data_IF_416346316110
#
_entry.id   IF_416346316110
#
_cell.length_a   1.000
_cell.length_b   1.000
_cell.length_c   1.000
_cell.angle_alpha   90.00
_cell.angle_beta   90.00
_cell.angle_gamma   90.00
#
_symmetry.space_group_name_H-M   'P 1'
#
loop_
_entity.id
_entity.type
_entity.pdbx_description
1 polymer ?
#
# COMPACT_ATOMS: atom_id res chain seq x y z
N UNK A 1 9.22 12.44 -46.87
CA UNK A 1 10.48 11.99 -47.29
C UNK A 1 11.29 13.45 -48.00
N UNK A 2 11.94 13.88 -46.79
CA UNK A 2 13.14 15.07 -47.62
C UNK A 2 14.27 15.14 -46.97
N UNK A 3 15.17 15.31 -47.64
CA UNK A 3 16.35 14.57 -46.49
C UNK A 3 17.07 15.98 -47.26
N UNK A 4 17.60 16.83 -46.23
CA UNK A 4 18.41 18.25 -46.21
C UNK A 4 19.93 17.58 -46.24
N UNK A 5 20.72 17.50 -47.01
CA UNK A 5 22.32 16.87 -47.14
C UNK A 5 23.26 17.77 -46.80
N UNK A 6 24.01 17.77 -45.77
CA UNK A 6 25.42 18.80 -45.43
C UNK A 6 26.14 18.80 -46.38
N UNK A 7 26.36 20.03 -47.18
CA UNK A 7 27.36 19.79 -48.08
C UNK A 7 28.53 20.77 -47.19
N UNK A 8 29.77 19.44 -47.80
CA UNK A 8 31.24 19.92 -46.96
C UNK A 8 31.73 20.76 -48.48
N UNK A 9 32.84 21.89 -48.11
CA UNK A 9 33.56 22.40 -49.13
C UNK A 9 34.92 22.93 -48.10
N UNK A 10 36.09 23.36 -48.71
CA UNK A 10 36.78 22.89 -48.10
C UNK A 10 38.01 23.82 -48.06
N UNK A 11 38.69 23.50 -46.73
CA UNK A 11 40.10 24.04 -46.53
C UNK A 11 41.30 25.36 -47.07
N UNK A 12 41.33 26.25 -45.88
CA UNK A 12 42.63 27.17 -45.87
C UNK A 12 43.20 26.85 -44.69
N UNK A 13 44.41 26.20 -45.50
CA UNK A 13 45.53 26.39 -46.03
C UNK A 13 46.62 27.05 -44.73
N UNK A 14 47.17 26.02 -43.94
CA UNK A 14 48.52 26.17 -43.21
C UNK A 14 48.98 27.43 -43.57
N UNK A 15 49.78 28.36 -43.00
CA UNK A 15 51.00 29.25 -43.11
C UNK A 15 52.23 28.30 -41.87
N UNK A 16 52.71 27.79 -41.93
CA UNK A 16 53.94 27.82 -41.27
C UNK A 16 55.12 28.53 -41.31
N UNK A 17 54.90 29.64 -40.45
CA UNK A 17 56.58 30.04 -40.29
C UNK A 17 57.09 29.83 -39.23
N UNK A 18 58.27 28.72 -39.57
CA UNK A 18 59.36 28.52 -38.47
C UNK A 18 60.17 29.48 -38.23
N UNK A 19 60.16 30.08 -37.00
CA UNK A 19 61.08 30.68 -36.45
C UNK A 19 61.75 29.82 -35.12
N UNK A 20 62.71 29.50 -35.46
CA UNK A 20 63.97 28.11 -34.51
C UNK A 20 64.27 29.21 -33.70
N UNK A 21 64.15 29.45 -32.07
CA UNK A 21 65.18 29.68 -31.07
C UNK A 21 65.33 28.17 -29.99
N UNK A 22 66.72 28.05 -30.36
CA UNK A 22 67.25 27.05 -29.25
C UNK A 22 66.83 27.63 -27.79
N UNK A 23 65.97 27.00 -26.81
CA UNK A 23 66.26 26.78 -25.64
C UNK A 23 65.40 25.35 -24.99
N UNK A 24 66.45 24.52 -24.50
CA UNK A 24 65.66 23.40 -24.02
C UNK A 24 65.12 23.74 -22.79
N UNK A 25 63.67 22.96 -22.60
CA UNK A 25 62.86 23.66 -21.48
C UNK A 25 63.18 21.89 -20.90
N UNK A 26 63.83 21.79 -19.72
CA UNK A 26 64.34 20.89 -18.60
C UNK A 26 62.91 19.99 -18.33
N UNK A 27 62.89 18.60 -18.78
CA UNK A 27 62.02 17.65 -18.64
C UNK A 27 61.22 17.42 -16.77
N UNK A 28 60.44 18.42 -16.76
CA UNK A 28 59.88 18.47 -15.38
C UNK A 28 58.28 18.44 -15.05
N UNK A 29 58.35 17.17 -14.83
CA UNK A 29 56.75 16.85 -14.24
C UNK A 29 55.51 16.63 -15.02
N UNK A 30 55.76 16.22 -16.01
CA UNK A 30 54.45 15.42 -16.87
C UNK A 30 53.39 14.87 -16.21
N UNK A 31 52.86 14.43 -14.35
CA UNK A 31 52.32 13.35 -14.40
C UNK A 31 51.24 13.67 -13.24
N UNK A 32 51.51 15.45 -13.02
CA UNK A 32 50.67 15.51 -12.14
C UNK A 32 49.40 16.20 -12.72
N UNK A 33 49.48 17.15 -14.09
CA UNK A 33 48.34 17.44 -14.34
C UNK A 33 46.94 16.47 -15.44
N UNK A 34 47.90 15.32 -15.22
CA UNK A 34 47.16 13.96 -16.06
C UNK A 34 46.12 13.32 -14.59
N UNK A 35 46.59 13.70 -13.51
CA UNK A 35 46.08 12.68 -12.34
C UNK A 35 44.81 13.86 -11.85
N UNK A 36 45.25 15.45 -11.80
CA UNK A 36 44.18 16.16 -11.59
C UNK A 36 43.36 16.06 -12.46
N UNK A 37 43.33 16.21 -14.03
CA UNK A 37 42.23 15.93 -14.81
C UNK A 37 41.17 14.43 -14.65
N UNK A 38 42.13 13.28 -13.79
CA UNK A 38 41.56 11.93 -13.97
C UNK A 38 40.82 12.18 -12.86
N UNK A 39 41.11 13.32 -11.97
CA UNK A 39 40.36 13.51 -10.44
C UNK A 39 39.23 14.35 -10.65
N UNK A 40 39.19 15.07 -11.36
CA UNK A 40 37.69 16.11 -11.99
C UNK A 40 36.66 15.31 -12.66
N UNK A 41 37.31 14.47 -13.45
CA UNK A 41 36.14 13.29 -14.21
C UNK A 41 35.42 12.41 -13.39
N UNK A 42 36.25 12.04 -12.28
CA UNK A 42 36.08 10.79 -11.53
C UNK A 42 34.95 11.10 -10.76
N UNK A 43 35.49 12.56 -10.19
CA UNK A 43 34.41 13.20 -9.06
C UNK A 43 32.86 13.50 -9.78
N UNK A 44 32.63 13.86 -10.81
CA UNK A 44 31.66 14.02 -11.57
C UNK A 44 30.94 12.35 -11.89
N UNK A 45 31.88 12.18 -12.16
CA UNK A 45 31.41 10.05 -12.11
C UNK A 45 30.26 9.82 -11.16
N UNK A 46 30.90 10.56 -10.15
CA UNK A 46 30.60 9.58 -8.51
C UNK A 46 29.66 10.55 -8.28
N UNK A 47 28.95 11.70 -8.39
CA UNK A 47 27.73 12.73 -7.96
C UNK A 47 27.02 12.29 -9.13
N UNK A 48 26.83 11.75 -10.23
CA UNK A 48 25.69 11.12 -10.78
C UNK A 48 25.12 9.72 -10.82
N UNK A 49 25.73 8.72 -10.27
CA UNK A 49 25.83 7.07 -10.01
C UNK A 49 25.06 7.54 -8.35
N UNK A 50 25.36 8.26 -7.36
CA UNK A 50 24.79 9.00 -6.19
C UNK A 50 22.70 8.98 -6.41
N UNK A 51 22.85 10.21 -7.25
CA UNK A 51 21.75 10.41 -7.68
C UNK A 51 20.91 9.22 -8.55
N UNK A 52 21.15 8.36 -9.13
CA UNK A 52 20.64 7.42 -9.43
C UNK A 52 20.55 6.05 -8.46
N UNK A 53 21.46 6.38 -8.19
CA UNK A 53 21.43 4.68 -6.75
C UNK A 53 20.36 5.17 -5.69
N UNK A 54 19.96 6.53 -5.35
CA UNK A 54 19.65 7.27 -4.52
C UNK A 54 17.71 6.77 -4.86
N UNK A 55 17.74 7.07 -5.99
CA UNK A 55 16.70 7.30 -7.01
C UNK A 55 15.79 5.73 -7.11
N UNK A 56 16.58 5.09 -7.35
CA UNK A 56 16.16 3.71 -7.13
C UNK A 56 16.21 2.67 -5.98
N UNK A 57 16.89 3.23 -4.30
CA UNK A 57 16.62 3.14 -3.23
C UNK A 57 15.59 3.72 -2.95
N UNK A 58 14.81 4.96 -2.89
CA UNK A 58 13.95 5.32 -2.66
C UNK A 58 12.58 4.93 -3.51
N UNK A 59 12.38 4.75 -4.56
CA UNK A 59 12.08 3.72 -5.83
C UNK A 59 11.40 2.35 -4.95
N UNK A 60 12.46 1.46 -4.41
CA UNK A 60 12.41 0.70 -3.86
C UNK A 60 11.87 0.74 -2.50
N UNK A 61 11.88 1.30 -1.72
CA UNK A 61 11.20 2.02 -0.20
C UNK A 61 9.86 2.06 -0.56
N UNK A 62 9.28 3.16 -1.72
CA UNK A 62 7.88 3.05 -1.71
C UNK A 62 7.21 2.06 -2.36
N UNK A 63 7.78 1.15 -3.15
CA UNK A 63 7.41 -0.09 -3.84
C UNK A 63 6.90 -1.39 -2.37
N UNK A 64 8.31 -1.19 -1.26
CA UNK A 64 7.63 -2.09 -0.14
C UNK A 64 6.66 -1.00 0.68
N UNK A 65 6.62 0.17 0.71
CA UNK A 65 5.30 0.72 1.44
C UNK A 65 3.90 0.38 1.01
N UNK A 66 3.92 0.20 0.09
CA UNK A 66 2.46 0.07 -0.80
C UNK A 66 2.36 -1.27 -0.53
N UNK A 67 3.32 -2.45 -0.44
CA UNK A 67 2.84 -3.74 -0.47
C UNK A 67 2.60 -4.00 1.02
N UNK A 68 3.07 -3.29 1.78
CA UNK A 68 2.76 -3.87 3.57
C UNK A 68 1.48 -2.98 3.75
N UNK A 69 0.99 -1.71 2.92
CA UNK A 69 -0.43 -1.15 3.38
C UNK A 69 -1.66 -2.27 3.18
N UNK A 70 -1.76 -3.14 2.14
CA UNK A 70 -2.68 -4.47 2.14
C UNK A 70 -2.78 -5.71 2.68
N UNK A 71 -1.31 -5.79 3.00
CA UNK A 71 -1.56 -7.23 4.00
C UNK A 71 -2.29 -7.25 5.43
N UNK A 72 -2.09 -5.40 6.27
CA UNK A 72 -2.41 -5.25 7.42
C UNK A 72 -4.17 -4.91 7.71
N UNK A 73 -4.68 -4.65 6.50
CA UNK A 73 -6.25 -4.12 6.84
C UNK A 73 -6.75 -5.63 6.29
N UNK A 74 -5.85 -6.55 5.58
CA UNK A 74 -7.02 -7.81 6.09
C UNK A 74 -7.14 -8.95 6.96
N UNK A 75 -5.78 -8.71 7.65
CA UNK A 75 -5.55 -9.34 8.77
C UNK A 75 -6.13 -8.86 9.98
N UNK A 76 -6.80 -7.74 10.21
CA UNK A 76 -7.97 -7.27 10.80
C UNK A 76 -9.32 -7.44 10.61
N UNK A 77 -9.76 -7.60 9.44
CA UNK A 77 -10.84 -8.37 8.94
C UNK A 77 -10.94 -9.63 9.38
N UNK A 78 -10.22 -10.69 9.22
CA UNK A 78 -10.76 -11.97 9.53
C UNK A 78 -10.39 -11.96 11.49
N UNK A 79 -9.58 -11.30 12.09
CA UNK A 79 -9.66 -11.06 13.99
C UNK A 79 -11.07 -11.08 14.32
N UNK A 80 -11.50 -9.97 13.57
CA UNK A 80 -13.34 -9.17 13.93
C UNK A 80 -13.99 -9.95 13.64
N UNK A 81 -14.18 -10.79 12.18
CA UNK A 81 -14.84 -11.74 12.04
C UNK A 81 -14.66 -13.04 13.11
N UNK A 82 -13.93 -13.55 13.19
CA UNK A 82 -13.89 -14.84 14.37
C UNK A 82 -13.97 -14.23 15.47
N UNK A 83 -14.23 -12.91 16.04
CA UNK A 83 -14.63 -12.29 17.51
C UNK A 83 -16.39 -12.58 17.35
N UNK A 84 -16.51 -11.85 15.98
CA UNK A 84 -18.21 -12.33 15.93
C UNK A 84 -18.45 -13.62 15.83
N UNK A 85 -17.62 -14.37 15.05
CA UNK A 85 -18.52 -16.19 14.71
C UNK A 85 -18.64 -16.27 16.64
N UNK A 86 -17.61 -15.84 17.08
CA UNK A 86 -17.47 -16.42 18.26
C UNK A 86 -18.48 -16.10 19.61
N UNK A 87 -18.86 -14.43 19.40
CA UNK A 87 -20.10 -14.20 20.15
C UNK A 87 -21.60 -14.65 19.92
N UNK A 88 -21.85 -15.16 18.08
CA UNK A 88 -22.76 -15.22 17.82
C UNK A 88 -23.06 -17.00 18.29
N UNK A 89 -21.63 -17.99 18.28
CA UNK A 89 -22.02 -19.23 18.75
C UNK A 89 -22.21 -19.17 20.49
N UNK A 90 -21.85 -18.23 20.86
CA UNK A 90 -22.38 -18.18 22.77
C UNK A 90 -23.66 -17.89 23.25
N UNK A 91 -24.62 -17.14 21.88
CA UNK A 91 -26.10 -16.90 22.44
C UNK A 91 -26.92 -17.57 21.20
N UNK A 92 -26.45 -18.39 20.16
CA UNK A 92 -27.07 -19.58 19.55
C UNK A 92 -27.00 -20.88 20.36
N UNK A 93 -28.31 -20.91 20.65
CA UNK A 93 -28.65 -22.57 20.96
C UNK A 93 -27.70 -23.57 20.46
N UNK A 94 -26.32 -24.45 20.81
CA UNK A 94 -25.96 -25.01 20.71
C UNK A 94 -24.21 -25.04 19.51
N UNK A 95 -24.70 -23.84 19.60
CA UNK A 95 -23.83 -22.57 18.62
C UNK A 95 -22.52 -22.97 18.69
N UNK A 96 -21.49 -23.02 19.85
CA UNK A 96 -20.21 -23.46 20.33
C UNK A 96 -20.07 -24.91 19.85
N UNK A 97 -20.70 -25.55 19.21
CA UNK A 97 -20.73 -27.36 18.79
C UNK A 97 -20.74 -26.69 16.76
N UNK A 98 -21.15 -25.79 16.21
CA UNK A 98 -21.81 -25.90 15.06
C UNK A 98 -20.77 -25.30 14.11
N UNK A 99 -20.94 -25.55 13.10
CA UNK A 99 -20.13 -25.31 12.11
C UNK A 99 -20.74 -23.40 11.43
N UNK A 100 -19.58 -22.70 10.83
CA UNK A 100 -20.16 -21.52 10.49
C UNK A 100 -21.64 -21.30 9.45
N UNK A 101 -22.32 -22.73 8.58
CA UNK A 101 -22.98 -22.69 8.04
C UNK A 101 -24.00 -22.93 8.54
N UNK A 102 -24.09 -23.79 9.44
CA UNK A 102 -25.10 -24.50 10.27
C UNK A 102 -25.13 -23.17 11.43
N UNK A 103 -23.82 -22.42 11.98
CA UNK A 103 -24.43 -21.48 12.94
C UNK A 103 -25.41 -20.77 12.49
N UNK A 104 -25.54 -19.89 11.08
CA UNK A 104 -26.03 -18.56 10.56
C UNK A 104 -27.31 -19.15 10.08
N UNK A 105 -27.52 -21.03 10.02
CA UNK A 105 -29.11 -21.32 9.51
C UNK A 105 -29.54 -21.60 11.08
N UNK A 106 -29.27 -21.98 12.13
CA UNK A 106 -29.55 -22.05 13.75
C UNK A 106 -29.63 -20.97 14.30
N UNK A 107 -29.09 -19.72 13.95
CA UNK A 107 -29.11 -18.51 14.22
C UNK A 107 -30.53 -17.54 13.80
N UNK A 108 -31.07 -17.56 12.58
CA UNK A 108 -32.10 -17.41 11.88
C UNK A 108 -33.46 -18.08 12.40
N UNK A 109 -33.44 -19.53 12.77
CA UNK A 109 -34.40 -20.20 12.99
C UNK A 109 -34.65 -19.92 14.70
N UNK A 110 -33.39 -19.35 15.55
CA UNK A 110 -33.47 -18.96 16.97
C UNK A 110 -33.79 -17.50 16.79
N UNK A 111 -33.84 -16.65 15.84
CA UNK A 111 -34.00 -15.40 15.87
C UNK A 111 -35.81 -15.76 15.65
N UNK A 112 -36.22 -16.21 14.66
CA UNK A 112 -37.56 -16.57 14.16
C UNK A 112 -38.02 -16.71 15.55
N UNK A 113 -37.84 -17.99 16.66
CA UNK A 113 -38.23 -18.60 18.07
C UNK A 113 -38.70 -17.58 19.16
N UNK A 114 -37.45 -16.74 19.23
CA UNK A 114 -37.22 -15.28 20.33
C UNK A 114 -38.73 -14.46 19.76
N UNK A 115 -38.75 -14.05 18.40
CA UNK A 115 -40.04 -13.13 18.13
C UNK A 115 -40.75 -14.08 18.12
N UNK A 116 -41.15 -14.90 17.91
CA UNK A 116 -42.73 -15.80 18.41
C UNK A 116 -43.15 -15.94 19.48
N UNK A 117 -41.65 -16.19 20.81
CA UNK A 117 -42.03 -15.91 21.77
C UNK A 117 -42.45 -14.80 22.54
N UNK A 118 -41.88 -13.31 21.72
CA UNK A 118 -42.25 -12.72 22.38
C UNK A 118 -43.79 -12.46 22.30
N UNK A 119 -43.94 -12.65 21.06
CA UNK A 119 -45.76 -12.16 20.64
C UNK A 119 -46.51 -13.11 20.81
N UNK A 120 -46.07 -13.75 21.45
CA UNK A 120 -46.90 -15.28 22.27
C UNK A 120 -47.11 -14.30 23.65
N UNK A 121 -46.12 -14.31 24.31
CA UNK A 121 -46.46 -13.13 25.60
C UNK A 121 -47.13 -12.00 25.68
N UNK A 122 -47.14 -11.38 24.68
CA UNK A 122 -47.33 -9.93 24.33
C UNK A 122 -49.29 -10.49 24.30
N UNK A 123 -49.61 -11.20 23.64
CA UNK A 123 -50.85 -11.47 23.42
C UNK A 123 -51.58 -12.54 24.64
N UNK A 124 -50.56 -13.06 25.40
CA UNK A 124 -51.10 -14.08 26.81
C UNK A 124 -51.36 -12.44 27.69
N UNK A 125 -50.05 -11.48 28.01
CA UNK A 125 -50.53 -10.10 28.86
C UNK A 125 -51.84 -9.30 28.34
N UNK A 126 -52.39 -9.15 27.23
CA UNK A 126 -53.01 -8.69 26.53
C UNK A 126 -54.24 -9.11 26.89
N UNK A 127 -54.23 -10.65 26.85
CA UNK A 127 -55.63 -11.33 27.31
C UNK A 127 -55.70 -11.01 29.09
N UNK A 128 -54.41 -11.50 29.39
CA UNK A 128 -55.11 -10.93 31.75
C UNK A 128 -54.91 -9.68 32.07
N UNK A 129 -54.78 -8.38 30.77
CA UNK A 129 -54.50 -7.28 30.95
C UNK A 129 -56.36 -7.00 30.95
N UNK A 130 -56.96 -7.36 29.67
CA UNK A 130 -58.13 -7.74 29.35
C UNK A 130 -59.39 -8.21 30.57
N UNK A 131 -59.10 -9.48 30.65
CA UNK A 131 -59.47 -9.82 32.14
C UNK A 131 -59.72 -9.12 33.60
N UNK A 132 -58.44 -8.32 33.76
CA UNK A 132 -58.85 -7.48 34.55
C UNK A 132 -59.56 -6.38 34.63
N UNK A 133 -59.49 -5.70 33.26
CA UNK A 133 -60.67 -4.38 33.44
C UNK A 133 -62.47 -4.87 33.55
N UNK A 134 -62.30 -6.57 33.06
CA UNK A 134 -63.74 -7.20 33.28
C UNK A 134 -64.18 -6.98 34.41
N UNK A 135 -63.20 -7.86 35.11
CA UNK A 135 -63.60 -8.28 36.34
C UNK A 135 -64.07 -6.85 37.78
N UNK A 136 -62.68 -5.51 36.99
CA UNK A 136 -63.42 -4.42 37.86
C UNK A 136 -65.13 -4.19 37.37
N UNK A 137 -65.23 -4.16 35.96
CA UNK A 137 -66.43 -3.55 35.90
C UNK A 137 -68.05 -4.64 35.95
N UNK A 138 -67.87 -5.95 37.20
CA UNK A 138 -68.48 -6.21 37.73
C UNK A 138 -68.69 -6.43 39.21
N UNK A 139 -67.77 -5.65 39.55
CA UNK A 139 -67.47 -5.87 41.30
C UNK A 139 -68.24 -4.16 41.76
N UNK A 140 -69.74 -4.19 41.63
CA UNK A 140 -70.51 -2.71 41.91
C UNK A 140 -71.07 -3.12 43.54
#
# INVERSE_FOLDING_TARGET
METTKTQINPTAAFQIKEIKTSQKPQMGHHENARKAHRKLVNRRKRTTRDVTAAYHHRRQQQQKKDKVQEDQDDQSKEELLETKIFALQRIVPGGETLGVDELFEETADYILALQCQIKAMKVLTNFIEGLKKEKSKFGA
#
